data_IF_777717558915
#
_entry.id   IF_777717558915
#
_cell.length_a   1.000
_cell.length_b   1.000
_cell.length_c   1.000
_cell.angle_alpha   90.00
_cell.angle_beta   90.00
_cell.angle_gamma   90.00
#
_symmetry.space_group_name_H-M   'P 1'
#
loop_
_entity.id
_entity.type
_entity.pdbx_description
1 polymer ?
#
# COMPACT_ATOMS: atom_id res chain seq x y z
N UNK A 1 8.39 -17.43 10.10
CA UNK A 1 7.15 -16.64 9.80
C UNK A 1 7.15 -16.32 8.29
N UNK A 2 5.69 -16.58 7.79
CA UNK A 2 5.75 -16.00 6.12
C UNK A 2 5.65 -14.28 5.95
N UNK A 3 6.45 -14.64 4.88
CA UNK A 3 6.35 -12.85 4.88
C UNK A 3 5.34 -12.66 4.08
N UNK A 4 4.46 -11.13 4.33
CA UNK A 4 3.41 -10.15 3.72
C UNK A 4 3.95 -9.96 2.35
N UNK A 5 3.06 -10.39 1.21
CA UNK A 5 4.04 -9.76 -0.18
C UNK A 5 2.66 -9.19 -0.42
N UNK A 6 2.83 -8.37 -1.15
CA UNK A 6 1.67 -7.24 -1.72
C UNK A 6 2.27 -7.36 -3.42
N UNK A 7 0.69 -7.88 -4.21
CA UNK A 7 0.40 -7.95 -5.68
C UNK A 7 -0.37 -6.43 -6.12
N UNK A 8 -0.19 -6.38 -7.69
CA UNK A 8 -0.82 -5.42 -7.92
C UNK A 8 -0.67 -5.75 -9.75
N UNK A 9 -1.84 -5.55 -10.21
CA UNK A 9 -1.89 -5.78 -11.75
C UNK A 9 -2.21 -4.52 -12.32
N UNK A 10 -1.32 -4.36 -13.37
CA UNK A 10 -1.37 -3.16 -13.83
C UNK A 10 -2.90 -3.27 -14.92
N UNK A 11 -3.06 -3.95 -15.36
CA UNK A 11 -4.21 -4.36 -16.10
C UNK A 11 -5.88 -3.86 -15.77
N UNK A 12 -5.63 -4.47 -14.50
CA UNK A 12 -6.99 -3.78 -13.65
C UNK A 12 -6.75 -3.25 -12.24
N UNK A 13 -5.97 -3.02 -12.56
CA UNK A 13 -4.96 -2.34 -10.82
C UNK A 13 -5.82 -3.08 -9.45
N UNK A 14 -5.87 -4.26 -9.84
CA UNK A 14 -6.51 -4.67 -8.48
C UNK A 14 -5.26 -4.89 -7.39
N UNK A 15 -5.49 -4.75 -5.97
CA UNK A 15 -4.44 -5.30 -4.85
C UNK A 15 -4.62 -6.28 -4.20
N UNK A 16 -3.90 -6.96 -4.09
CA UNK A 16 -4.05 -8.38 -3.27
C UNK A 16 -2.78 -8.91 -2.31
N UNK A 17 -2.91 -9.46 -1.42
CA UNK A 17 -1.86 -9.40 -0.69
C UNK A 17 -2.00 -10.73 -0.16
N UNK A 18 -0.92 -11.81 0.24
CA UNK A 18 -0.66 -12.97 1.04
C UNK A 18 0.58 -13.32 1.70
N UNK A 19 0.36 -14.25 2.49
CA UNK A 19 1.87 -14.24 3.46
C UNK A 19 2.34 -15.93 2.78
N UNK A 20 4.14 -15.35 2.59
CA UNK A 20 4.54 -16.59 2.33
C UNK A 20 4.54 -16.87 0.41
N UNK A 21 4.47 -17.88 0.02
CA UNK A 21 4.81 -18.47 -1.07
C UNK A 21 3.70 -18.31 -1.65
N UNK A 22 2.68 -17.55 -3.09
CA UNK A 22 1.65 -17.75 -3.23
C UNK A 22 1.24 -17.43 -4.49
N UNK A 23 0.30 -17.91 -5.29
CA UNK A 23 0.57 -17.62 -6.81
C UNK A 23 -0.63 -16.94 -6.92
N UNK A 24 -0.51 -15.99 -7.86
CA UNK A 24 -1.78 -15.28 -8.10
C UNK A 24 -2.01 -14.97 -9.51
N UNK A 25 -2.85 -15.16 -10.12
CA UNK A 25 -3.58 -14.48 -11.26
C UNK A 25 -4.11 -13.68 -11.36
N UNK A 26 -4.59 -12.39 -12.35
CA UNK A 26 -5.28 -11.80 -12.54
C UNK A 26 -5.08 -11.05 -14.13
N UNK A 27 -6.13 -11.14 -14.72
CA UNK A 27 -6.58 -10.56 -16.25
C UNK A 27 -5.73 -12.13 -16.96
N UNK A 28 -5.79 -13.10 -16.46
CA UNK A 28 -5.06 -14.20 -17.10
C UNK A 28 -3.70 -13.99 -16.97
N UNK A 29 -2.68 -13.62 -16.23
CA UNK A 29 -1.56 -13.21 -16.03
C UNK A 29 -0.92 -14.10 -14.83
N UNK A 30 0.07 -14.09 -14.17
CA UNK A 30 0.39 -14.48 -13.51
C UNK A 30 1.49 -13.24 -13.12
N UNK A 31 1.06 -12.96 -11.82
CA UNK A 31 1.55 -11.66 -11.20
C UNK A 31 2.93 -11.63 -10.20
N UNK A 32 4.14 -10.96 -10.25
CA UNK A 32 4.89 -11.33 -9.06
C UNK A 32 4.80 -10.22 -8.30
N UNK A 33 4.88 -10.55 -6.69
CA UNK A 33 5.19 -9.43 -5.77
C UNK A 33 5.60 -7.91 -6.02
N UNK A 34 5.50 -7.67 -5.68
CA UNK A 34 5.50 -5.61 -5.96
C UNK A 34 7.13 -5.92 -4.97
N UNK A 35 8.00 -5.00 -5.07
CA UNK A 35 8.95 -4.95 -4.87
C UNK A 35 9.18 -4.24 -3.14
N UNK A 36 9.23 -4.51 -1.96
CA UNK A 36 9.20 -3.72 -1.00
C UNK A 36 10.87 -2.79 -0.58
N UNK A 37 10.77 -1.89 -0.38
CA UNK A 37 11.89 -1.06 -0.19
C UNK A 37 11.50 0.01 1.65
N UNK A 38 12.80 0.42 1.86
CA UNK A 38 12.34 0.93 2.95
C UNK A 38 12.05 2.29 2.89
N UNK A 39 11.11 3.27 3.77
CA UNK A 39 10.22 4.33 3.41
C UNK A 39 11.14 5.45 2.84
N UNK A 40 11.57 5.87 2.10
CA UNK A 40 11.72 6.93 1.42
C UNK A 40 10.82 8.45 1.52
N UNK A 41 9.36 8.12 1.28
CA UNK A 41 8.77 9.17 1.44
C UNK A 41 8.00 9.36 2.61
N UNK A 42 7.99 10.11 3.33
CA UNK A 42 7.55 9.93 4.84
C UNK A 42 6.30 10.84 4.70
N UNK A 43 4.66 10.37 4.72
CA UNK A 43 3.80 11.17 5.02
C UNK A 43 3.83 12.37 6.13
N UNK A 44 2.60 12.84 6.00
CA UNK A 44 2.82 13.86 7.25
C UNK A 44 1.86 13.55 7.86
N UNK A 45 1.82 13.14 8.98
CA UNK A 45 1.61 12.13 10.39
C UNK A 45 0.36 12.94 11.11
N UNK A 46 -0.67 13.40 11.38
CA UNK A 46 -1.78 13.73 12.12
C UNK A 46 -2.39 12.95 13.40
N UNK A 47 -2.10 12.84 14.41
CA UNK A 47 -2.73 12.14 15.85
C UNK A 47 -4.40 12.73 15.99
N UNK A 48 -5.21 11.83 15.94
CA UNK A 48 -6.50 12.46 16.06
C UNK A 48 -7.14 11.18 16.71
N UNK A 49 -8.06 11.92 17.71
CA UNK A 49 -8.57 10.66 18.88
C UNK A 49 -8.82 8.87 18.61
N UNK A 50 -7.40 8.45 18.68
CA UNK A 50 -7.52 7.10 18.36
C UNK A 50 -6.57 7.13 17.12
N UNK A 51 -6.57 7.59 16.19
CA UNK A 51 -6.38 7.63 14.99
C UNK A 51 -5.11 8.18 14.24
N UNK A 52 -4.40 7.66 12.95
CA UNK A 52 -3.62 8.51 12.13
C UNK A 52 -4.23 8.98 11.33
N UNK A 53 -3.72 10.12 10.80
CA UNK A 53 -4.21 11.03 9.62
C UNK A 53 -3.02 10.92 8.98
N UNK A 54 -2.72 9.87 7.62
CA UNK A 54 -1.78 9.73 6.98
C UNK A 54 -1.68 10.75 5.57
N UNK A 55 -1.01 11.90 5.46
CA UNK A 55 -1.14 12.67 4.28
C UNK A 55 0.10 12.71 3.43
N UNK A 56 0.02 12.10 2.09
CA UNK A 56 1.39 11.62 0.68
C UNK A 56 1.15 13.26 0.60
N UNK A 57 2.80 13.45 0.16
CA UNK A 57 2.99 14.04 -1.09
C UNK A 57 2.71 13.22 -2.99
N UNK A 58 1.46 13.23 -2.78
CA UNK A 58 1.42 12.77 -4.45
C UNK A 58 0.69 13.59 -5.22
N UNK A 59 0.74 13.73 -6.53
CA UNK A 59 -0.22 14.34 -7.46
C UNK A 59 -1.82 13.66 -7.50
N UNK A 60 -1.64 12.16 -7.23
CA UNK A 60 -2.91 11.05 -7.45
C UNK A 60 -3.25 11.47 -8.99
N UNK A 61 -2.71 12.22 -9.76
CA UNK A 61 -2.57 11.52 -11.33
C UNK A 61 -2.52 10.05 -11.56
N UNK A 62 -3.57 10.48 -12.96
CA UNK A 62 -3.73 9.09 -13.45
C UNK A 62 -1.88 8.08 -13.87
N UNK A 63 -1.06 9.47 -14.10
CA UNK A 63 0.38 8.27 -14.02
C UNK A 63 1.05 8.18 -13.07
N UNK A 64 0.66 9.07 -11.50
CA UNK A 64 1.40 9.21 -10.69
C UNK A 64 0.86 9.33 -9.45
N UNK A 65 0.08 8.00 -8.74
CA UNK A 65 -0.68 8.11 -7.52
C UNK A 65 -0.02 6.84 -6.52
N UNK A 66 -1.00 7.16 -5.40
CA UNK A 66 -0.67 5.98 -4.61
C UNK A 66 -2.06 4.70 -4.87
N UNK A 67 -1.74 3.50 -4.63
CA UNK A 67 -2.44 2.65 -5.52
C UNK A 67 -3.20 2.03 -4.13
N UNK A 68 -2.37 2.19 -3.15
CA UNK A 68 -2.92 1.21 -1.66
C UNK A 68 -2.17 1.72 -0.47
N UNK A 69 -2.47 1.82 0.61
CA UNK A 69 -2.05 1.71 1.87
C UNK A 69 -2.64 -0.07 2.51
N UNK A 70 -1.76 -0.47 3.35
CA UNK A 70 -1.52 -1.90 3.74
C UNK A 70 -1.00 -1.63 5.35
N UNK A 71 -1.89 -1.53 6.21
CA UNK A 71 -1.63 -1.75 7.72
C UNK A 71 -1.64 -3.08 8.06
N UNK A 72 -0.11 -3.41 8.36
CA UNK A 72 0.10 -4.91 8.94
C UNK A 72 0.01 -4.72 10.65
N UNK A 73 -1.20 -5.37 11.25
CA UNK A 73 -0.94 -5.63 13.34
C UNK A 73 -0.33 -6.99 13.38
N UNK A 74 -0.34 -7.25 14.28
CA UNK A 74 -0.10 -8.14 15.52
C UNK A 74 -1.24 -9.54 14.68
N UNK A 75 -2.26 -9.05 14.83
CA UNK A 75 -3.55 -10.16 14.25
C UNK A 75 -4.71 -9.84 13.11
N UNK A 76 -3.74 -8.94 11.98
CA UNK A 76 -4.58 -8.55 11.00
C UNK A 76 -4.33 -7.61 10.15
N UNK A 77 -4.61 -7.30 8.93
CA UNK A 77 -4.30 -6.91 7.82
C UNK A 77 -5.12 -6.36 7.64
N UNK A 78 -5.36 -4.78 7.13
CA UNK A 78 -5.95 -3.76 6.95
C UNK A 78 -5.90 -3.37 4.93
N UNK A 79 -6.50 -3.60 3.86
CA UNK A 79 -6.17 -3.47 2.68
C UNK A 79 -6.70 -1.95 2.27
N UNK A 80 -6.32 -0.53 2.31
CA UNK A 80 -7.29 0.52 1.90
C UNK A 80 -6.81 0.35 0.82
N UNK A 81 -8.02 0.90 -0.39
CA UNK A 81 -7.69 1.22 -1.93
C UNK A 81 -7.68 3.08 -1.87
N UNK A 82 -6.76 3.20 -2.77
CA UNK A 82 -6.65 4.61 -3.02
C UNK A 82 -6.51 4.95 -4.87
N UNK A 83 -7.56 5.60 -5.48
CA UNK A 83 -7.99 5.82 -6.98
C UNK A 83 -7.06 7.03 -7.49
N UNK A 84 -7.05 7.13 -8.69
CA UNK A 84 -6.05 8.74 -8.83
C UNK A 84 -7.56 9.91 -8.75
N UNK A 85 -7.23 11.02 -8.58
CA UNK A 85 -8.23 12.41 -8.56
C UNK A 85 -8.86 11.96 -7.18
N UNK A 86 -8.39 11.08 -6.08
CA UNK A 86 -8.79 10.92 -4.55
C UNK A 86 -7.76 11.66 -4.26
N UNK A 87 -8.10 12.22 -2.95
CA UNK A 87 -7.28 13.01 -1.77
C UNK A 87 -6.00 11.93 -1.37
N UNK A 88 -4.90 12.39 -1.14
CA UNK A 88 -3.66 11.02 -0.93
C UNK A 88 -3.67 11.23 0.53
N UNK A 89 -5.02 10.68 1.23
CA UNK A 89 -4.69 10.91 2.25
C UNK A 89 -5.12 9.24 3.14
N UNK A 90 -5.09 8.40 4.07
CA UNK A 90 -6.01 7.89 5.02
C UNK A 90 -5.57 7.74 6.13
N UNK A 91 -6.94 7.42 7.26
CA UNK A 91 -7.03 7.29 8.49
C UNK A 91 -6.70 5.96 8.74
N UNK A 92 -5.14 5.12 10.17
CA UNK A 92 -5.48 4.29 10.57
C UNK A 92 -5.36 4.56 11.93
N UNK A 93 -5.78 3.00 12.27
CA UNK A 93 -6.01 3.28 14.02
C UNK A 93 -4.07 3.34 14.77
N UNK A 94 -4.44 3.90 15.90
CA UNK A 94 -3.10 4.30 16.25
C UNK A 94 -2.70 2.38 17.00
N UNK A 95 -2.33 1.86 16.15
CA UNK A 95 -1.97 0.70 17.01
C UNK A 95 -0.17 0.27 16.70
N UNK A 96 0.26 0.08 18.27
CA UNK A 96 1.67 -0.02 18.43
C UNK A 96 2.19 -1.24 17.41
N UNK A 97 3.35 -0.68 17.69
CA UNK A 97 4.08 -1.99 15.93
C UNK A 97 3.11 -2.34 15.24
N UNK A 98 2.12 -1.64 14.87
CA UNK A 98 1.75 -1.68 12.93
C UNK A 98 2.78 -1.15 11.96
N UNK A 99 2.62 -2.27 11.24
CA UNK A 99 3.79 -1.66 9.96
C UNK A 99 2.73 -1.73 9.05
N UNK A 100 3.04 0.15 8.20
CA UNK A 100 2.38 0.66 6.99
C UNK A 100 3.49 0.58 5.50
N UNK A 101 2.54 0.23 5.27
CA UNK A 101 2.83 -0.17 3.49
C UNK A 101 2.18 0.63 2.52
N UNK A 102 3.02 1.38 2.13
CA UNK A 102 2.21 2.17 0.75
C UNK A 102 2.92 2.02 -0.85
N UNK A 103 1.67 1.59 -2.01
CA UNK A 103 1.91 0.81 -3.43
C UNK A 103 1.97 2.49 -3.77
N UNK A 104 3.00 2.86 -4.48
CA UNK A 104 3.39 3.98 -5.20
C UNK A 104 3.34 3.07 -6.74
N UNK A 105 2.26 3.89 -7.80
CA UNK A 105 2.53 3.48 -9.22
C UNK A 105 3.07 5.03 -9.58
N UNK A 106 4.33 5.44 -10.31
CA UNK A 106 4.84 6.05 -11.33
C UNK A 106 4.86 6.01 -12.79
N UNK A 107 4.19 6.58 -13.57
CA UNK A 107 5.22 6.19 -15.03
C UNK A 107 5.09 4.10 -15.58
N UNK A 108 4.11 4.17 -14.92
CA UNK A 108 4.25 2.18 -15.09
C UNK A 108 4.95 1.61 -14.05
N UNK A 109 5.56 2.10 -13.25
CA UNK A 109 6.51 1.61 -12.38
C UNK A 109 5.68 1.52 -11.23
N UNK A 110 6.11 -0.13 -10.40
CA UNK A 110 5.13 0.10 -9.32
C UNK A 110 5.87 -0.76 -8.16
N UNK A 111 5.84 0.23 -6.85
CA UNK A 111 6.86 -0.37 -6.07
C UNK A 111 6.54 -0.39 -4.34
N UNK A 112 6.43 -0.56 -3.45
CA UNK A 112 6.32 -0.35 -2.15
C UNK A 112 7.42 -0.10 -1.52
N UNK A 113 6.69 0.80 -0.37
CA UNK A 113 7.59 1.62 0.58
C UNK A 113 7.18 0.87 1.94
N UNK A 114 7.59 0.75 2.84
CA UNK A 114 7.35 0.57 4.60
C UNK A 114 7.91 1.19 5.60
N UNK A 115 6.57 1.38 6.22
CA UNK A 115 7.33 2.38 7.11
C UNK A 115 6.84 1.09 8.59
N UNK A 116 7.84 1.15 9.49
CA UNK A 116 7.46 0.57 11.37
C UNK A 116 7.01 1.55 11.90
#
# INVERSE_FOLDING_TARGET
>A
MNKLNIYYCPNCKNVGIAYGKAQIECCSCKIEPVTIENLNTIPTITEMDGEYLLEYASPMTKDDFIAAVVVERYDRVELIRLFPEQAAEVRVAQVKGAKIYTVFCRQGKVWCEVMK
#
